data_IF_688645755887
#
_entry.id   IF_688645755887
#
_cell.length_a   1.000
_cell.length_b   1.000
_cell.length_c   1.000
_cell.angle_alpha   90.00
_cell.angle_beta   90.00
_cell.angle_gamma   90.00
#
_symmetry.space_group_name_H-M   'P 1'
#
loop_
_entity.id
_entity.type
_entity.pdbx_description
1 polymer ?
#
# COMPACT_ATOMS: atom_id res chain seq x y z
N UNK A 1 22.39 -2.77 -22.58
CA UNK A 1 21.52 -2.73 -21.70
C UNK A 1 20.47 -1.63 -22.15
N UNK A 2 18.88 -2.28 -22.63
CA UNK A 2 18.12 -0.78 -23.09
C UNK A 2 17.03 -0.78 -21.70
N UNK A 3 17.24 0.17 -21.17
CA UNK A 3 16.71 0.79 -19.84
C UNK A 3 14.99 1.05 -21.20
N UNK A 4 14.36 0.73 -20.49
CA UNK A 4 12.60 1.30 -21.12
C UNK A 4 12.18 1.83 -20.07
N UNK A 5 12.19 3.16 -20.60
CA UNK A 5 11.18 4.32 -19.55
C UNK A 5 9.88 4.00 -19.89
N UNK A 6 9.17 2.78 -19.34
CA UNK A 6 7.28 2.67 -19.68
C UNK A 6 6.60 3.99 -18.76
N UNK A 7 5.96 4.83 -18.77
CA UNK A 7 5.43 5.73 -17.99
C UNK A 7 4.25 5.12 -19.11
N UNK A 8 3.64 4.04 -17.62
CA UNK A 8 2.23 3.98 -18.06
C UNK A 8 1.17 4.86 -17.86
N UNK A 9 0.31 5.11 -19.21
CA UNK A 9 -0.72 6.48 -18.94
C UNK A 9 -1.53 5.86 -18.40
N UNK A 10 -2.31 6.85 -17.28
CA UNK A 10 -2.95 6.60 -16.01
C UNK A 10 -4.48 6.72 -17.08
N UNK A 11 -5.25 6.07 -17.77
CA UNK A 11 -6.13 5.75 -18.73
C UNK A 11 -7.22 6.43 -17.24
N UNK A 12 -7.48 6.16 -16.36
CA UNK A 12 -8.37 7.14 -15.25
C UNK A 12 -7.63 7.50 -14.23
N UNK A 13 -7.47 8.98 -14.64
CA UNK A 13 -6.79 10.00 -13.34
C UNK A 13 -7.55 9.51 -11.86
N UNK A 14 -8.88 9.06 -11.78
CA UNK A 14 -9.17 8.85 -10.97
C UNK A 14 -9.00 7.25 -9.89
N UNK A 15 -8.50 6.28 -11.12
CA UNK A 15 -8.54 5.30 -10.23
C UNK A 15 -6.60 5.26 -10.17
N UNK A 16 -5.43 4.35 -8.96
CA UNK A 16 -4.38 4.04 -9.42
C UNK A 16 -4.63 2.59 -9.06
N UNK A 17 -3.52 1.99 -9.25
CA UNK A 17 -3.46 0.80 -9.52
C UNK A 17 -2.11 0.52 -8.97
N UNK A 18 -1.40 -0.67 -8.60
CA UNK A 18 -0.07 -0.94 -8.31
C UNK A 18 0.17 -1.82 -7.53
N UNK A 19 1.49 -1.66 -7.50
CA UNK A 19 2.23 -3.31 -6.65
C UNK A 19 2.35 -2.78 -5.05
N UNK A 20 2.42 -3.51 -4.63
CA UNK A 20 2.69 -3.76 -2.93
C UNK A 20 4.18 -4.25 -3.30
N UNK A 21 5.15 -4.05 -2.69
CA UNK A 21 6.83 -4.27 -2.69
C UNK A 21 7.67 -3.89 -1.64
N UNK A 22 8.41 -4.24 -0.82
CA UNK A 22 9.29 -3.63 0.24
C UNK A 22 9.25 -4.57 1.31
N UNK A 23 9.78 -4.31 2.70
CA UNK A 23 10.20 -5.40 3.64
C UNK A 23 9.77 -4.89 4.89
N UNK A 24 9.64 -5.63 5.53
CA UNK A 24 9.06 -5.14 6.76
C UNK A 24 10.17 -6.07 8.18
N UNK A 25 9.80 -4.86 9.19
CA UNK A 25 10.66 -5.41 10.75
C UNK A 25 9.66 -6.33 11.46
N UNK A 26 9.78 -6.40 12.76
CA UNK A 26 8.85 -7.35 14.13
C UNK A 26 8.49 -6.45 14.50
N UNK A 27 8.09 -4.97 14.39
CA UNK A 27 7.44 -4.07 14.93
C UNK A 27 8.43 -3.00 16.41
N UNK A 28 9.96 -4.31 16.91
CA UNK A 28 10.52 -4.13 17.85
C UNK A 28 11.42 -4.25 17.25
N UNK A 29 12.16 -3.83 16.05
CA UNK A 29 13.52 -3.61 15.24
C UNK A 29 13.49 -2.79 14.59
N UNK A 30 14.44 -2.66 13.88
CA UNK A 30 14.81 -1.87 12.12
C UNK A 30 14.91 -2.97 11.38
N UNK A 31 15.43 -3.64 11.75
CA UNK A 31 15.76 -4.65 10.51
C UNK A 31 14.62 -5.78 9.75
N UNK A 32 15.05 -5.39 8.42
CA UNK A 32 13.92 -6.31 7.80
C UNK A 32 13.66 -7.75 8.79
N UNK A 33 12.63 -7.88 8.46
CA UNK A 33 11.94 -9.31 8.80
C UNK A 33 11.54 -10.40 7.80
N UNK A 34 10.13 -9.73 6.72
CA UNK A 34 9.46 -10.18 5.96
C UNK A 34 9.26 -9.50 4.66
N UNK A 35 9.25 -9.86 3.51
CA UNK A 35 8.93 -9.59 2.86
C UNK A 35 7.36 -9.30 2.61
N UNK A 36 7.27 -8.18 1.37
CA UNK A 36 5.71 -7.82 1.21
C UNK A 36 5.46 -7.71 -0.29
N UNK A 37 4.89 -8.33 -1.24
CA UNK A 37 4.42 -8.44 -2.24
C UNK A 37 2.85 -8.19 -2.09
N UNK A 38 2.50 -7.76 -3.18
CA UNK A 38 1.34 -8.09 -3.71
C UNK A 38 0.63 -6.89 -4.65
N UNK A 39 -0.87 -6.41 -4.29
CA UNK A 39 -1.36 -5.20 -5.26
C UNK A 39 -2.16 -4.44 -4.68
N UNK A 40 -2.30 -2.87 -5.21
CA UNK A 40 -3.21 -2.57 -4.88
C UNK A 40 -4.19 -1.94 -5.89
N UNK A 41 -5.50 -1.19 -5.55
CA UNK A 41 -6.44 -0.59 -6.30
C UNK A 41 -6.89 0.58 -5.33
N UNK A 42 -6.83 1.87 -5.66
CA UNK A 42 -6.98 2.89 -5.25
C UNK A 42 -8.16 3.95 -6.12
N UNK A 43 -9.34 3.77 -5.95
CA UNK A 43 -10.60 4.09 -6.63
C UNK A 43 -11.35 5.92 -6.06
N UNK A 44 -11.22 6.73 -7.19
CA UNK A 44 -11.76 7.87 -6.81
C UNK A 44 -10.76 9.04 -5.60
N UNK A 45 -9.70 8.91 -6.04
CA UNK A 45 -8.66 9.34 -5.38
C UNK A 45 -8.83 10.64 -5.25
N UNK A 46 -9.38 11.59 -6.11
CA UNK A 46 -9.62 13.22 -6.30
C UNK A 46 -10.76 13.28 -5.80
N UNK A 47 -11.39 12.27 -4.59
CA UNK A 47 -12.72 12.86 -4.40
C UNK A 47 -13.33 12.73 -3.13
N UNK A 48 -14.05 12.88 -1.85
CA UNK A 48 -14.30 13.19 -1.11
C UNK A 48 -14.58 11.59 -0.46
N UNK A 49 -15.13 10.53 -1.00
CA UNK A 49 -15.24 9.48 -0.37
C UNK A 49 -13.99 8.23 -1.68
N UNK A 50 -13.24 8.08 -1.23
CA UNK A 50 -11.72 7.37 -1.95
C UNK A 50 -11.85 5.77 -1.61
N UNK A 51 -11.54 5.43 -2.11
CA UNK A 51 -11.47 3.62 -1.97
C UNK A 51 -10.14 3.03 -1.97
N UNK A 52 -9.50 2.55 -1.02
CA UNK A 52 -8.44 1.70 -0.93
C UNK A 52 -8.84 0.49 -0.94
N UNK A 53 -8.21 -0.90 -2.10
CA UNK A 53 -8.29 -2.34 -1.67
C UNK A 53 -7.18 -2.64 -2.09
N UNK A 54 -6.37 -3.07 -0.90
CA UNK A 54 -5.07 -3.49 -0.68
C UNK A 54 -5.25 -5.27 -0.78
N UNK A 55 -4.28 -5.95 -1.57
CA UNK A 55 -4.10 -7.40 -1.23
C UNK A 55 -2.69 -7.98 -1.06
N UNK A 56 -1.74 -8.34 -0.24
CA UNK A 56 -0.03 -8.18 -0.02
C UNK A 56 -0.10 -9.83 0.62
N UNK A 57 0.72 -10.60 0.02
CA UNK A 57 1.35 -11.78 0.58
C UNK A 57 2.81 -11.02 1.83
N UNK A 58 2.55 -11.32 3.41
CA UNK A 58 3.80 -11.48 3.97
C UNK A 58 4.55 -12.57 4.56
N UNK A 59 5.63 -12.86 3.63
CA UNK A 59 6.58 -13.87 3.66
C UNK A 59 7.70 -13.42 4.53
N UNK A 60 8.06 -14.28 5.47
CA UNK A 60 9.37 -14.10 6.74
C UNK A 60 10.32 -14.43 5.39
N UNK A 61 11.46 -13.52 5.58
CA UNK A 61 13.10 -13.14 4.84
C UNK A 61 13.40 -14.86 4.59
N UNK A 62 13.73 -15.47 5.67
CA UNK A 62 13.99 -17.52 5.78
C UNK A 62 13.15 -17.95 4.64
N UNK A 63 11.73 -17.64 4.21
CA UNK A 63 10.94 -18.51 3.98
C UNK A 63 10.24 -18.95 4.46
N UNK A 64 10.10 -19.78 5.87
CA UNK A 64 9.28 -21.40 5.86
C UNK A 64 7.87 -20.50 6.37
N UNK A 65 7.31 -19.18 6.78
CA UNK A 65 5.80 -18.51 7.29
C UNK A 65 5.91 -17.49 6.21
N UNK A 66 4.76 -17.34 6.29
CA UNK A 66 3.53 -17.02 5.00
C UNK A 66 2.55 -16.70 4.81
N UNK A 67 1.58 -15.46 4.89
CA UNK A 67 0.23 -15.75 4.94
C UNK A 67 0.04 -14.40 4.52
N UNK A 68 -1.51 -14.40 4.04
CA UNK A 68 -1.50 -12.96 2.93
C UNK A 68 -2.55 -11.83 3.81
N UNK A 69 -2.29 -10.55 3.38
CA UNK A 69 -3.35 -9.71 4.58
C UNK A 69 -4.00 -8.98 3.12
N UNK A 70 -5.12 -7.97 3.84
CA UNK A 70 -6.02 -7.06 3.19
C UNK A 70 -6.17 -5.72 3.98
N UNK A 71 -5.82 -4.61 3.17
CA UNK A 71 -6.45 -3.47 4.22
C UNK A 71 -7.33 -2.95 2.91
N UNK A 72 -8.54 -2.39 3.32
CA UNK A 72 -9.66 -2.20 2.45
C UNK A 72 -10.89 -1.01 3.78
N UNK A 73 -11.87 -0.92 3.28
CA UNK A 73 -12.73 0.24 3.47
C UNK A 73 -12.20 1.82 3.98
N UNK A 74 -11.63 2.05 3.52
CA UNK A 74 -11.29 3.98 3.99
C UNK A 74 -12.05 4.28 4.18
N UNK A 75 -12.09 5.41 5.60
CA UNK A 75 -12.89 6.07 5.53
C UNK A 75 -11.51 7.60 6.13
N UNK A 76 -12.06 8.35 5.47
CA UNK A 76 -11.22 9.45 5.13
C UNK A 76 -11.17 10.42 6.76
N UNK A 77 -10.71 10.90 7.41
CA UNK A 77 -10.35 11.62 8.36
C UNK A 77 -10.14 13.11 8.10
N UNK A 78 -11.18 14.27 7.11
CA UNK A 78 -10.90 15.08 6.65
C UNK A 78 -10.18 15.26 5.27
N UNK A 79 -10.31 16.14 4.59
CA UNK A 79 -9.77 16.31 3.53
C UNK A 79 -8.25 15.81 2.90
N UNK A 80 -7.83 15.25 1.95
CA UNK A 80 -6.40 15.05 1.62
C UNK A 80 -5.52 16.21 1.85
N UNK A 81 -4.38 16.23 2.19
CA UNK A 81 -3.39 17.33 2.55
C UNK A 81 -2.77 17.17 1.33
N UNK A 82 -2.55 18.44 0.90
CA UNK A 82 -1.22 18.28 -0.40
C UNK A 82 -0.50 19.07 0.23
N UNK A 83 0.90 18.13 0.27
CA UNK A 83 1.99 18.78 0.05
C UNK A 83 3.47 19.55 -0.89
N UNK A 84 2.74 20.92 -1.41
CA UNK A 84 4.00 21.43 -2.41
C UNK A 84 5.13 20.97 -2.47
N UNK A 85 5.67 21.42 -1.55
CA UNK A 85 7.48 20.84 -2.05
C UNK A 85 7.92 19.28 -1.91
N UNK A 86 6.87 18.54 -1.16
CA UNK A 86 7.41 16.83 -1.45
C UNK A 86 6.70 16.43 -2.80
N UNK A 87 5.81 16.95 -3.93
CA UNK A 87 4.90 16.54 -4.73
C UNK A 87 4.25 15.54 -4.50
N UNK A 88 3.29 15.33 -2.93
CA UNK A 88 2.40 14.55 -2.08
C UNK A 88 1.49 14.88 -1.97
N UNK A 89 0.60 13.95 -2.02
CA UNK A 89 -0.80 13.94 -1.62
C UNK A 89 -0.93 12.68 -0.31
N UNK A 90 -1.72 13.32 1.05
CA UNK A 90 -1.32 12.21 2.02
C UNK A 90 -3.26 12.34 2.47
N UNK A 91 -3.74 10.82 2.15
CA UNK A 91 -4.80 10.68 2.65
C UNK A 91 -4.88 10.28 4.34
N UNK A 92 -5.27 10.40 5.01
CA UNK A 92 -5.20 10.07 6.76
C UNK A 92 -7.46 9.76 7.00
N UNK A 93 -7.34 8.61 7.50
CA UNK A 93 -8.27 7.87 8.04
C UNK A 93 -8.72 6.82 8.26
N UNK A 94 -9.52 5.62 8.94
CA UNK A 94 -9.17 4.82 9.41
C UNK A 94 -9.63 3.56 8.39
N UNK A 95 -8.97 2.40 7.90
CA UNK A 95 -9.01 1.02 7.53
C UNK A 95 -9.71 -0.30 7.82
N UNK A 96 -9.97 -1.42 7.85
CA UNK A 96 -10.03 -2.59 7.73
C UNK A 96 -8.91 -3.27 7.48
N UNK A 97 -8.29 -3.83 8.38
CA UNK A 97 -7.25 -4.84 8.28
C UNK A 97 -7.32 -6.27 8.48
N UNK A 98 -7.32 -7.25 7.60
CA UNK A 98 -6.86 -8.76 7.94
C UNK A 98 -5.77 -8.74 8.82
N UNK A 99 -6.45 -9.78 10.14
CA UNK A 99 -5.15 -10.51 10.98
C UNK A 99 -5.64 -11.65 11.22
N UNK A 100 -4.75 -12.62 11.66
CA UNK A 100 -4.54 -13.77 12.21
C UNK A 100 -6.18 -14.26 12.66
N UNK A 101 -6.46 -13.37 13.88
CA UNK A 101 -7.42 -13.78 14.68
C UNK A 101 -9.00 -12.85 14.19
N UNK A 102 -8.61 -12.51 12.54
CA UNK A 102 -9.79 -11.34 11.75
C UNK A 102 -9.50 -10.48 11.42
N UNK A 103 -10.45 -9.53 10.75
CA UNK A 103 -10.39 -8.59 10.49
C UNK A 103 -10.60 -7.83 11.56
N UNK A 104 -9.78 -6.11 11.96
CA UNK A 104 -9.57 -5.26 12.92
C UNK A 104 -9.77 -4.48 12.36
N UNK A 105 -11.32 -3.38 12.39
CA UNK A 105 -11.79 -2.39 11.54
C UNK A 105 -10.98 -0.83 12.43
N UNK A 106 -11.29 -0.18 11.86
CA UNK A 106 -11.15 1.47 12.35
C UNK A 106 -9.56 1.70 12.81
N UNK A 107 -8.78 1.18 11.96
CA UNK A 107 -7.04 0.88 12.02
C UNK A 107 -6.75 2.54 11.75
N UNK A 108 -6.30 3.48 11.87
CA UNK A 108 -5.76 4.39 11.67
C UNK A 108 -4.58 4.15 10.44
N UNK A 109 -5.12 4.84 9.48
CA UNK A 109 -3.82 4.57 8.05
C UNK A 109 -3.97 6.11 8.00
N UNK A 110 -2.34 5.94 7.08
CA UNK A 110 -2.15 7.14 6.69
C UNK A 110 -1.73 6.76 4.84
N UNK A 111 -2.33 7.25 4.01
CA UNK A 111 -1.81 6.80 2.66
C UNK A 111 -0.93 7.99 1.92
N UNK A 112 0.26 7.95 1.67
CA UNK A 112 0.96 9.21 1.27
C UNK A 112 1.36 8.44 -0.30
N UNK A 113 1.05 9.35 -1.25
CA UNK A 113 1.23 9.43 -2.84
C UNK A 113 2.70 10.48 -2.85
N UNK A 114 3.60 10.04 -3.48
CA UNK A 114 4.99 10.57 -3.70
C UNK A 114 4.86 10.61 -4.78
N UNK A 115 4.81 11.86 -5.32
CA UNK A 115 5.09 12.27 -7.12
C UNK A 115 4.17 11.09 -7.66
N UNK A 116 3.94 10.88 -8.62
CA UNK A 116 3.12 10.00 -9.92
C UNK A 116 4.04 8.43 -9.73
N UNK A 117 4.33 7.93 -8.77
CA UNK A 117 5.51 7.09 -8.88
C UNK A 117 5.46 5.96 -7.56
N UNK A 118 5.29 6.41 -6.17
CA UNK A 118 5.49 6.00 -4.79
C UNK A 118 4.04 6.06 -4.17
N UNK A 119 3.70 4.97 -3.55
CA UNK A 119 2.20 4.73 -2.74
C UNK A 119 3.14 4.28 -1.69
N UNK A 120 2.81 4.82 0.41
CA UNK A 120 3.04 4.56 1.47
C UNK A 120 1.56 4.30 1.96
N UNK A 121 1.83 3.04 2.90
CA UNK A 121 0.88 3.03 3.48
C UNK A 121 1.41 2.67 4.97
N UNK A 122 1.40 3.50 5.74
CA UNK A 122 1.46 3.16 7.13
C UNK A 122 0.42 2.94 8.29
N UNK A 123 0.16 2.03 8.62
CA UNK A 123 -0.60 1.65 10.02
C UNK A 123 -0.61 1.33 10.82
N UNK A 124 -1.07 2.08 11.55
CA UNK A 124 -1.33 2.59 13.31
C UNK A 124 -0.99 0.53 13.85
N UNK A 125 -0.22 0.92 14.94
CA UNK A 125 0.23 -0.48 15.43
C UNK A 125 -0.39 -1.05 16.61
N UNK A 126 -1.15 0.53 17.17
CA UNK A 126 -1.90 0.15 18.43
C UNK A 126 -2.96 -0.91 18.30
N UNK A 127 -3.52 -0.62 17.55
CA UNK A 127 -4.48 -2.25 16.83
C UNK A 127 -4.65 -3.12 16.17
N UNK A 128 -3.20 -3.20 15.86
CA UNK A 128 -2.61 -4.35 15.03
C UNK A 128 -1.39 -4.80 15.88
N UNK A 129 -0.99 -4.43 17.13
CA UNK A 129 0.05 -4.70 17.54
C UNK A 129 1.39 -5.21 17.21
N UNK A 130 1.52 -4.12 16.19
CA UNK A 130 2.67 -3.81 15.46
C UNK A 130 2.79 -4.65 14.32
N UNK A 131 2.05 -5.57 14.23
CA UNK A 131 1.94 -6.81 12.42
C UNK A 131 2.63 -6.91 11.43
N UNK A 132 2.91 -5.05 11.26
CA UNK A 132 3.37 -4.49 10.03
C UNK A 132 4.21 -4.21 9.76
N UNK A 133 5.00 -3.97 11.66
CA UNK A 133 6.61 -3.21 11.92
C UNK A 133 6.35 -2.13 11.91
N UNK A 134 7.77 -1.41 11.97
CA UNK A 134 7.54 0.08 12.54
C UNK A 134 7.60 0.94 11.01
N UNK A 135 7.80 0.43 10.10
CA UNK A 135 8.04 0.85 8.83
C UNK A 135 6.69 1.53 8.01
N UNK A 136 6.60 2.04 6.89
CA UNK A 136 5.67 2.00 5.86
C UNK A 136 5.24 0.83 5.33
N UNK A 137 4.15 0.73 4.52
CA UNK A 137 4.34 -0.68 3.75
C UNK A 137 4.66 0.21 2.24
N UNK A 138 5.52 -0.02 1.48
CA UNK A 138 5.92 0.95 0.36
C UNK A 138 5.22 -0.02 -0.95
N UNK A 139 4.94 0.59 -1.98
CA UNK A 139 4.58 0.32 -3.50
C UNK A 139 4.73 1.10 -4.61
N UNK A 140 4.78 0.65 -5.72
CA UNK A 140 4.50 1.40 -6.98
C UNK A 140 3.37 1.78 -7.59
N UNK A 141 3.32 3.15 -8.18
CA UNK A 141 2.01 3.43 -9.08
C UNK A 141 2.38 2.57 -10.05
N UNK A 142 2.64 2.03 -10.78
CA UNK A 142 2.61 1.01 -11.57
C UNK A 142 2.61 -0.33 -11.32
N UNK A 143 2.08 -0.97 -12.06
CA UNK A 143 1.80 -2.80 -11.98
C UNK A 143 1.85 -3.07 -13.75
N UNK A 144 3.63 -4.11 -13.67
CA UNK A 144 3.98 -4.83 -14.43
C UNK A 144 2.71 -5.39 -15.26
N UNK A 145 1.93 -6.33 -14.43
CA UNK A 145 0.70 -7.22 -15.12
C UNK A 145 -0.12 -6.26 -16.02
N UNK A 146 -0.18 -5.00 -15.80
CA UNK A 146 -1.22 -4.17 -16.41
C UNK A 146 -0.26 -3.58 -17.86
N UNK A 147 0.96 -3.82 -18.10
CA UNK A 147 1.58 -3.24 -18.81
C UNK A 147 2.48 -4.62 -19.58
N UNK A 148 2.67 -5.53 -19.04
CA UNK A 148 2.78 -6.88 -19.62
C UNK A 148 2.27 -7.78 -19.13
N UNK A 149 0.95 -8.03 -19.51
CA UNK A 149 -0.55 -9.19 -19.38
C UNK A 149 0.31 -10.22 -19.33
N UNK A 150 0.77 -10.61 -20.48
CA UNK A 150 1.53 -11.92 -20.54
C UNK A 150 2.19 -12.75 -19.90
N UNK A 151 3.10 -11.84 -19.13
CA UNK A 151 3.67 -12.54 -17.60
C UNK A 151 2.67 -12.98 -16.44
N UNK A 152 1.62 -12.32 -16.26
CA UNK A 152 0.33 -12.49 -15.68
C UNK A 152 -0.88 -13.81 -15.50
N UNK A 153 -1.04 -13.67 -17.16
CA UNK A 153 -1.82 -14.64 -17.12
C UNK A 153 -2.52 -15.85 -16.05
#
# INVERSE_FOLDING_TARGET
MQITYNYTLRIDPNVLKGAISGTSNNGNTTEPAWILSGVYKFTDVNSSSPRLNTTFYMIKIDGPAGHTHSIYDLKLLGNPVIEGNLNSTVYNGTTTVTLKDGPVSKVPTQISLLDDSVILITVDGNLTNKHFGTTPIYGTQQLICAEVPDLCK
#
